data_IF_733626261373
#
_entry.id   IF_733626261373
#
_cell.length_a   1.000
_cell.length_b   1.000
_cell.length_c   1.000
_cell.angle_alpha   90.00
_cell.angle_beta   90.00
_cell.angle_gamma   90.00
#
_symmetry.space_group_name_H-M   'P 1'
#
loop_
_entity.id
_entity.type
_entity.pdbx_description
1 polymer ?
#
# COMPACT_ATOMS: atom_id res chain seq x y z
N UNK A 1 54.09 -58.25 12.76
CA UNK A 1 54.45 -58.55 14.44
C UNK A 1 55.19 -57.08 14.44
N UNK A 2 54.56 -56.11 15.81
CA UNK A 2 54.90 -55.18 15.94
C UNK A 2 54.20 -54.63 17.26
N UNK A 3 54.77 -54.47 18.38
CA UNK A 3 54.03 -54.66 19.55
C UNK A 3 53.44 -53.25 20.24
N UNK A 4 52.67 -53.37 21.30
CA UNK A 4 52.89 -52.69 22.46
C UNK A 4 52.81 -50.92 22.42
N UNK A 5 51.29 -50.45 23.31
CA UNK A 5 51.45 -50.31 24.57
C UNK A 5 50.37 -49.15 25.34
N UNK A 6 49.53 -49.62 26.36
CA UNK A 6 48.84 -48.65 26.36
C UNK A 6 49.46 -47.27 27.78
N UNK A 7 48.83 -45.91 26.92
CA UNK A 7 49.35 -44.95 28.38
C UNK A 7 47.92 -44.52 28.53
N UNK A 8 47.31 -44.36 29.76
CA UNK A 8 46.35 -43.74 30.13
C UNK A 8 46.94 -42.34 31.22
N UNK A 9 46.50 -41.04 30.88
CA UNK A 9 46.53 -40.46 31.83
C UNK A 9 46.08 -39.06 31.52
N UNK A 10 44.81 -38.26 31.76
CA UNK A 10 44.91 -37.09 32.34
C UNK A 10 44.74 -35.50 31.73
N UNK A 11 43.85 -34.78 31.69
CA UNK A 11 43.79 -33.62 31.59
C UNK A 11 42.88 -32.51 31.30
N UNK A 12 42.15 -31.72 32.49
CA UNK A 12 41.11 -31.47 32.65
C UNK A 12 41.78 -29.99 32.02
N UNK A 13 39.68 -29.67 31.00
CA UNK A 13 40.49 -27.97 30.71
C UNK A 13 38.68 -27.57 31.06
N UNK A 14 39.39 -26.60 31.52
CA UNK A 14 37.90 -25.28 32.36
C UNK A 14 37.52 -24.54 31.21
N UNK A 15 35.95 -24.42 30.54
CA UNK A 15 36.15 -23.30 29.38
C UNK A 15 34.93 -22.37 30.09
N UNK A 16 35.19 -21.02 30.22
CA UNK A 16 34.32 -20.07 30.53
C UNK A 16 33.04 -20.28 29.89
N UNK A 17 31.65 -19.97 30.52
CA UNK A 17 30.56 -19.83 29.86
C UNK A 17 30.56 -18.13 29.58
N UNK A 18 30.68 -17.78 28.47
CA UNK A 18 30.51 -16.50 28.30
C UNK A 18 28.73 -16.38 28.11
N UNK A 19 28.19 -15.54 28.92
CA UNK A 19 26.29 -15.43 28.77
C UNK A 19 26.82 -13.96 27.99
N UNK A 20 26.32 -14.50 26.94
CA UNK A 20 26.43 -12.99 25.77
C UNK A 20 24.18 -13.22 26.26
N UNK A 21 24.78 -11.52 26.54
CA UNK A 21 23.34 -10.85 26.85
C UNK A 21 22.80 -10.25 25.04
N UNK A 22 21.87 -11.06 24.90
CA UNK A 22 20.86 -10.69 24.04
C UNK A 22 19.96 -9.49 24.03
N UNK A 23 20.63 -8.31 23.34
CA UNK A 23 19.93 -7.13 22.85
C UNK A 23 18.77 -7.07 22.79
N UNK A 24 17.20 -7.31 23.01
CA UNK A 24 16.73 -7.07 22.36
C UNK A 24 16.45 -5.90 21.36
N UNK A 25 16.90 -5.56 20.10
CA UNK A 25 16.57 -4.49 19.09
C UNK A 25 15.04 -5.14 19.14
N UNK A 26 14.28 -3.97 19.22
CA UNK A 26 12.65 -4.14 18.72
C UNK A 26 13.01 -3.51 17.30
N UNK A 27 12.78 -4.36 16.47
CA UNK A 27 13.16 -3.67 14.64
C UNK A 27 11.51 -2.85 14.92
N UNK A 28 11.79 -1.72 14.91
CA UNK A 28 10.68 -1.34 14.30
C UNK A 28 10.18 -1.73 13.25
N UNK A 29 8.80 -2.48 13.01
CA UNK A 29 8.03 -3.05 11.75
C UNK A 29 7.91 -1.98 10.97
N UNK A 30 8.31 -1.23 10.25
CA UNK A 30 7.82 -0.09 9.47
C UNK A 30 7.10 -0.96 8.51
N UNK A 31 5.57 -1.55 8.72
CA UNK A 31 4.31 -1.74 8.08
C UNK A 31 4.74 -0.89 6.42
N UNK A 32 4.69 -1.77 5.42
CA UNK A 32 5.17 -1.57 4.43
C UNK A 32 4.73 -0.39 3.64
N UNK A 33 5.61 0.39 3.03
CA UNK A 33 5.69 1.85 2.39
C UNK A 33 5.01 1.40 1.33
N UNK A 34 3.26 1.29 1.07
CA UNK A 34 2.48 1.02 -0.19
C UNK A 34 2.48 2.56 -0.30
N UNK A 35 3.34 2.97 -1.56
CA UNK A 35 2.57 3.94 -2.47
C UNK A 35 2.06 3.35 -3.28
N UNK A 36 0.83 5.33 -4.02
CA UNK A 36 0.45 4.25 -5.39
C UNK A 36 1.24 4.43 -6.67
N UNK A 37 2.21 4.73 -6.57
CA UNK A 37 3.44 4.20 -7.86
C UNK A 37 3.58 2.64 -7.93
N UNK A 38 3.77 2.17 -6.40
CA UNK A 38 3.41 0.70 -5.79
C UNK A 38 2.69 -0.20 -6.46
N UNK A 39 1.35 0.98 -6.02
CA UNK A 39 0.17 -0.02 -6.37
C UNK A 39 -0.19 0.13 -7.82
N UNK A 40 -0.19 1.16 -8.67
CA UNK A 40 -0.57 1.73 -9.94
C UNK A 40 0.59 1.47 -11.00
N UNK A 41 1.96 1.30 -10.60
CA UNK A 41 2.70 0.69 -11.49
C UNK A 41 3.61 2.21 -11.46
N UNK A 42 5.30 2.55 -11.68
CA UNK A 42 6.40 2.99 -11.76
C UNK A 42 6.34 4.52 -12.41
N UNK A 43 5.54 4.35 -13.50
CA UNK A 43 5.27 5.08 -14.67
C UNK A 43 4.33 6.06 -14.32
N UNK A 44 4.01 5.71 -13.31
CA UNK A 44 2.59 6.50 -12.95
C UNK A 44 3.06 7.80 -12.16
N UNK A 45 2.35 8.97 -12.49
CA UNK A 45 2.61 10.02 -11.38
C UNK A 45 0.93 10.76 -10.47
N UNK A 46 0.89 10.83 -9.12
CA UNK A 46 -0.14 11.49 -8.47
C UNK A 46 -0.04 12.75 -9.18
N UNK A 47 -1.67 12.67 -9.61
CA UNK A 47 -2.26 13.98 -10.03
C UNK A 47 -2.97 14.74 -9.09
N UNK A 48 -3.30 13.73 -8.49
CA UNK A 48 -4.07 13.95 -7.50
C UNK A 48 -4.69 13.11 -6.01
N UNK A 49 -5.37 13.47 -5.03
CA UNK A 49 -5.61 12.73 -3.52
C UNK A 49 -6.69 13.12 -2.86
N UNK A 50 -7.08 12.55 -1.79
CA UNK A 50 -8.43 12.81 -0.79
C UNK A 50 -8.06 12.29 0.17
N UNK A 51 -8.11 12.77 1.28
CA UNK A 51 -8.08 11.85 2.51
C UNK A 51 -8.89 11.35 3.02
N UNK A 52 -8.86 10.06 3.15
CA UNK A 52 -10.13 9.02 3.78
C UNK A 52 -10.18 9.52 5.34
N UNK A 53 -10.86 10.61 5.77
CA UNK A 53 -10.33 10.79 7.64
C UNK A 53 -8.99 10.75 7.90
N UNK A 54 -8.52 9.92 8.67
CA UNK A 54 -7.35 10.07 9.14
C UNK A 54 -6.75 7.74 9.13
N UNK A 55 -7.79 7.76 8.10
CA UNK A 55 -8.24 6.27 8.05
C UNK A 55 -6.82 5.73 6.85
N UNK A 56 -7.14 6.86 6.20
CA UNK A 56 -5.78 6.34 4.93
C UNK A 56 -6.56 7.72 4.24
N UNK A 57 -5.53 7.35 2.56
CA UNK A 57 -5.54 8.18 1.35
C UNK A 57 -6.20 7.36 0.13
N UNK A 58 -7.15 8.07 -0.75
CA UNK A 58 -7.31 7.68 -1.99
C UNK A 58 -6.70 8.45 -2.99
N UNK A 59 -5.80 8.05 -3.52
CA UNK A 59 -4.68 8.79 -4.99
C UNK A 59 -5.12 8.20 -6.10
N UNK A 60 -5.39 9.41 -6.82
CA UNK A 60 -5.51 9.34 -8.33
C UNK A 60 -3.91 9.74 -9.15
N UNK A 61 -3.69 8.74 -10.09
CA UNK A 61 -2.59 8.79 -11.05
C UNK A 61 -2.48 8.92 -12.13
N UNK A 62 -1.65 8.98 -12.68
CA UNK A 62 -1.70 9.10 -14.43
C UNK A 62 -0.31 8.83 -15.23
N UNK A 63 -0.32 7.91 -16.26
CA UNK A 63 0.61 7.86 -16.65
C UNK A 63 0.84 8.30 -18.35
N UNK A 64 1.32 9.49 -18.74
CA UNK A 64 1.07 10.54 -19.92
C UNK A 64 1.30 9.66 -21.01
N UNK A 65 2.52 8.65 -20.96
CA UNK A 65 2.86 7.73 -22.23
C UNK A 65 2.05 6.60 -22.70
N UNK A 66 0.63 6.32 -21.79
CA UNK A 66 -0.16 5.16 -22.14
C UNK A 66 -1.54 6.22 -22.24
N UNK A 67 -1.64 7.17 -21.66
CA UNK A 67 -2.99 8.11 -21.04
C UNK A 67 -3.81 7.41 -20.17
N UNK A 68 -3.63 6.75 -19.50
CA UNK A 68 -3.93 5.85 -18.35
C UNK A 68 -4.54 6.52 -17.00
N UNK A 69 -5.38 7.04 -16.26
CA UNK A 69 -5.83 6.46 -14.88
C UNK A 69 -5.37 5.79 -14.49
N UNK A 70 -5.17 5.81 -12.85
CA UNK A 70 -4.83 4.60 -12.02
C UNK A 70 -5.19 5.22 -10.15
N UNK A 71 -6.39 4.30 -9.96
CA UNK A 71 -6.59 5.27 -8.33
C UNK A 71 -6.70 3.72 -7.25
N UNK A 72 -6.00 4.20 -6.19
CA UNK A 72 -5.47 3.16 -5.26
C UNK A 72 -6.21 4.28 -3.44
N UNK A 73 -6.65 3.21 -2.89
CA UNK A 73 -6.84 3.74 -1.45
C UNK A 73 -6.18 3.16 -0.66
N UNK A 74 -5.20 4.07 -0.42
CA UNK A 74 -4.29 3.09 0.70
C UNK A 74 -4.26 3.71 2.47
N UNK A 75 -4.17 2.21 3.27
CA UNK A 75 -4.32 2.79 4.20
C UNK A 75 -3.33 3.71 5.12
N UNK A 76 -3.95 4.72 5.74
CA UNK A 76 -2.68 5.29 6.71
C UNK A 76 -1.64 4.00 7.88
N UNK A 77 -2.49 3.29 8.23
CA UNK A 77 -1.92 2.26 9.42
C UNK A 77 -2.52 0.36 8.64
N UNK A 78 -1.94 0.22 7.88
CA UNK A 78 -1.51 -1.38 7.92
C UNK A 78 -1.96 -1.88 8.84
N UNK A 79 -2.44 -3.16 8.91
CA UNK A 79 -2.83 -4.59 9.54
C UNK A 79 -4.51 -5.00 9.63
N UNK A 80 -5.14 -5.55 10.63
CA UNK A 80 -6.42 -5.99 10.30
C UNK A 80 -6.94 -5.99 9.32
N UNK A 81 -7.93 -6.86 8.17
CA UNK A 81 -8.31 -6.18 7.18
C UNK A 81 -9.63 -5.64 7.51
N UNK A 82 -10.08 -4.48 6.59
CA UNK A 82 -11.08 -3.44 7.11
C UNK A 82 -11.95 -3.66 5.51
N UNK A 83 -13.22 -3.34 5.47
CA UNK A 83 -13.75 -2.69 4.49
C UNK A 83 -13.51 -2.02 3.75
N UNK A 84 -12.92 -1.93 2.26
CA UNK A 84 -12.34 -0.75 1.64
C UNK A 84 -12.73 -1.25 0.66
N UNK A 85 -13.24 0.28 -0.46
CA UNK A 85 -13.08 -0.11 -1.39
C UNK A 85 -12.34 1.37 -3.10
N UNK A 86 -12.02 1.09 -3.70
CA UNK A 86 -11.78 1.89 -4.89
C UNK A 86 -12.67 2.32 -5.87
N UNK A 87 -12.88 3.42 -6.86
CA UNK A 87 -13.43 3.07 -8.41
C UNK A 87 -12.97 4.76 -8.90
N UNK A 88 -12.83 4.66 -10.19
CA UNK A 88 -13.01 5.86 -11.29
C UNK A 88 -13.83 5.12 -12.25
N UNK A 89 -14.43 6.42 -12.76
CA UNK A 89 -15.39 6.40 -13.74
C UNK A 89 -15.21 7.73 -14.45
N UNK A 90 -15.37 7.86 -15.82
CA UNK A 90 -15.02 8.69 -16.72
C UNK A 90 -16.68 9.03 -17.31
N UNK A 91 -17.02 10.22 -17.50
CA UNK A 91 -18.72 10.59 -17.36
C UNK A 91 -18.95 10.47 -18.92
N UNK A 92 -17.98 10.98 -20.04
CA UNK A 92 -18.30 11.29 -21.32
C UNK A 92 -18.28 9.81 -22.61
N UNK A 93 -17.11 8.53 -21.29
CA UNK A 93 -17.31 7.61 -22.36
C UNK A 93 -17.95 6.91 -21.62
N UNK A 94 -18.92 6.51 -20.33
CA UNK A 94 -18.68 5.57 -19.26
C UNK A 94 -17.72 4.51 -19.04
N UNK A 95 -16.67 5.09 -19.10
CA UNK A 95 -15.21 4.14 -18.96
C UNK A 95 -15.77 3.84 -17.28
N UNK A 96 -15.89 2.49 -16.39
CA UNK A 96 -15.84 2.29 -15.19
C UNK A 96 -15.22 1.54 -14.56
N UNK A 97 -14.21 1.62 -13.57
CA UNK A 97 -13.38 0.54 -12.91
C UNK A 97 -13.17 0.63 -11.33
N UNK A 98 -13.37 -0.33 -10.74
CA UNK A 98 -13.44 -0.79 -9.15
C UNK A 98 -12.67 -1.92 -8.77
N UNK A 99 -12.40 -1.86 -6.92
CA UNK A 99 -12.34 -2.41 -6.27
C UNK A 99 -12.11 -2.77 -5.09
N UNK A 100 -13.51 -3.56 -4.54
CA UNK A 100 -14.03 -3.79 -3.32
C UNK A 100 -13.81 -5.14 -2.52
N UNK A 101 -13.85 -4.77 -1.18
CA UNK A 101 -13.44 -6.12 -0.34
C UNK A 101 -12.54 -5.86 0.88
N UNK A 102 -12.56 -6.40 1.60
CA UNK A 102 -11.81 -6.70 2.46
C UNK A 102 -10.31 -6.37 2.77
N UNK A 103 -9.31 -5.61 2.88
CA UNK A 103 -8.29 -5.55 2.54
C UNK A 103 -7.44 -4.87 3.57
N UNK A 104 -6.00 -5.33 3.91
CA UNK A 104 -4.86 -5.21 4.56
C UNK A 104 -4.25 -4.07 5.16
N UNK A 105 -4.04 -3.71 3.71
CA UNK A 105 -3.38 -2.25 3.33
C UNK A 105 -3.63 -1.76 1.86
N UNK A 106 -4.21 -1.41 1.49
CA UNK A 106 -5.22 -0.47 -0.28
C UNK A 106 -5.93 -1.44 -1.03
N UNK A 107 -6.93 -0.94 -1.63
CA UNK A 107 -7.63 -1.64 -2.54
C UNK A 107 -7.34 -0.82 -3.69
N UNK A 108 -7.47 -1.81 -5.13
CA UNK A 108 -7.18 -1.16 -6.37
C UNK A 108 -5.87 -2.04 -6.89
N UNK A 109 -5.09 -2.15 -7.96
CA UNK A 109 -5.39 -0.90 -8.71
C UNK A 109 -6.74 -0.74 -9.54
N UNK A 110 -7.40 0.34 -9.88
CA UNK A 110 -8.58 0.65 -11.13
C UNK A 110 -8.48 1.66 -11.81
N UNK A 111 -7.88 0.82 -13.02
CA UNK A 111 -7.56 1.61 -14.31
C UNK A 111 -8.63 2.08 -15.13
N UNK A 112 -8.63 3.07 -16.05
CA UNK A 112 -9.83 3.76 -16.78
C UNK A 112 -8.48 4.77 -17.84
N UNK A 113 -8.60 4.98 -18.79
CA UNK A 113 -8.21 5.80 -20.30
C UNK A 113 -8.98 7.19 -20.35
N UNK A 114 -8.49 8.02 -19.51
CA UNK A 114 -8.52 9.30 -19.41
C UNK A 114 -7.97 10.31 -19.70
N UNK A 115 -7.26 10.59 -20.80
CA UNK A 115 -6.47 11.65 -22.09
C UNK A 115 -7.49 12.34 -22.27
N UNK A 116 -7.74 13.32 -22.29
CA UNK A 116 -8.48 14.79 -22.30
C UNK A 116 -9.75 14.53 -21.83
N UNK A 117 -10.31 13.49 -20.82
CA UNK A 117 -11.27 13.78 -20.30
C UNK A 117 -11.14 13.70 -18.83
N UNK A 118 -12.30 14.21 -18.41
CA UNK A 118 -13.18 14.32 -17.10
C UNK A 118 -13.06 13.02 -16.16
N UNK A 119 -12.54 12.77 -14.96
CA UNK A 119 -12.84 11.69 -14.24
C UNK A 119 -13.31 12.00 -12.85
N UNK A 120 -14.45 11.31 -12.65
CA UNK A 120 -14.94 11.02 -11.37
C UNK A 120 -14.34 9.76 -10.91
N UNK A 121 -13.69 9.31 -9.01
CA UNK A 121 -13.20 8.83 -8.46
C UNK A 121 -13.38 9.09 -7.07
N UNK A 122 -13.40 7.66 -6.10
CA UNK A 122 -13.06 7.94 -4.77
C UNK A 122 -12.88 6.17 -4.55
N UNK A 123 -13.21 6.37 -3.12
CA UNK A 123 -13.08 5.17 -2.44
C UNK A 123 -14.21 5.56 -0.78
N UNK A 124 -14.03 4.09 -0.44
CA UNK A 124 -14.05 4.34 1.27
C UNK A 124 -12.87 3.33 1.86
N UNK A 125 -12.44 3.73 3.45
CA UNK A 125 -11.96 2.81 4.50
C UNK A 125 -12.96 2.74 5.32
N UNK A 126 -13.52 1.50 5.55
CA UNK A 126 -14.60 1.36 7.14
C UNK A 126 -15.94 1.77 6.45
N UNK A 127 -16.50 2.86 7.11
CA UNK A 127 -17.35 3.69 6.94
C UNK A 127 -17.12 4.93 6.49
N UNK A 128 -16.23 5.61 6.23
CA UNK A 128 -15.76 6.95 6.02
C UNK A 128 -15.44 6.79 4.24
N UNK A 129 -16.46 7.60 3.73
CA UNK A 129 -16.72 7.59 2.26
C UNK A 129 -16.20 8.95 1.58
N UNK A 130 -15.25 8.78 0.40
CA UNK A 130 -14.57 9.60 -0.21
C UNK A 130 -15.18 9.83 -2.22
N UNK A 131 -15.58 10.98 -2.46
CA UNK A 131 -15.60 11.20 -3.88
C UNK A 131 -15.10 12.55 -4.18
N UNK A 132 -14.46 12.82 -5.53
CA UNK A 132 -13.85 13.56 -6.13
C UNK A 132 -14.46 13.40 -7.88
N UNK A 133 -15.57 14.54 -7.90
CA UNK A 133 -16.40 14.55 -9.58
C UNK A 133 -15.49 15.80 -10.09
N UNK A 134 -16.03 15.84 -11.44
CA UNK A 134 -14.98 16.35 -11.90
C UNK A 134 -13.50 16.67 -11.89
N UNK A 135 -12.78 15.90 -11.47
CA UNK A 135 -11.66 16.05 -11.30
C UNK A 135 -10.60 15.88 -12.91
N UNK A 136 -9.73 16.99 -12.65
CA UNK A 136 -8.74 17.31 -13.82
C UNK A 136 -9.54 17.66 -14.63
N UNK A 137 -10.42 18.10 -14.75
CA UNK A 137 -11.29 19.44 -15.92
C UNK A 137 -10.80 20.68 -15.86
N UNK A 138 -10.44 20.93 -17.10
CA UNK A 138 -10.07 22.45 -16.85
C UNK A 138 -11.74 23.23 -17.68
N UNK A 139 -12.65 22.58 -17.89
CA UNK A 139 -14.15 22.72 -18.05
C UNK A 139 -14.80 23.10 -16.72
N UNK A 140 -15.24 22.33 -16.02
CA UNK A 140 -15.75 22.37 -15.35
C UNK A 140 -14.85 22.41 -13.38
N UNK A 141 -15.88 22.73 -12.55
CA UNK A 141 -14.82 23.01 -11.15
C UNK A 141 -15.07 21.60 -10.66
N UNK A 142 -14.20 21.22 -9.74
CA UNK A 142 -14.08 19.79 -9.04
C UNK A 142 -15.05 20.11 -7.79
N UNK A 143 -14.99 19.21 -7.34
CA UNK A 143 -16.57 18.96 -6.22
C UNK A 143 -15.82 17.51 -5.67
N UNK A 144 -15.61 18.16 -4.35
CA UNK A 144 -15.73 16.97 -3.40
C UNK A 144 -16.50 16.70 -2.20
N UNK A 145 -16.66 15.19 -2.13
CA UNK A 145 -17.13 14.97 -0.99
C UNK A 145 -17.03 13.98 -0.02
N UNK A 146 -16.85 14.13 1.62
CA UNK A 146 -16.46 12.99 2.53
C UNK A 146 -17.94 12.61 3.25
N UNK A 147 -18.18 11.35 3.46
CA UNK A 147 -19.36 10.75 4.20
C UNK A 147 -19.10 10.42 5.40
N UNK A 148 -19.70 10.13 6.18
CA UNK A 148 -19.66 8.96 7.28
C UNK A 148 -20.91 8.46 7.21
N UNK A 149 -20.83 6.92 7.07
CA UNK A 149 -22.26 6.29 7.15
C UNK A 149 -22.68 5.11 8.36
#
# INVERSE_FOLDING_TARGET
MGNMRNVAAVGALTTLLAATTAVFGATASAAPNVTPQGVCGSSYKTVNSVPVGSLGTVYLTYNSSNGKNCVATIRANPGTAKDMSTYIYVPDTDEYAGDSGYFTSYAGPAYVYGKGHCVSWGGNISNVYVSVENSNCAARKESRVTEIR
#
